data_IF_290348631280
#
_entry.id   IF_290348631280
#
_cell.length_a   1.000
_cell.length_b   1.000
_cell.length_c   1.000
_cell.angle_alpha   90.00
_cell.angle_beta   90.00
_cell.angle_gamma   90.00
#
_symmetry.space_group_name_H-M   'P 1'
#
loop_
_entity.id
_entity.type
_entity.pdbx_description
1 polymer ?
#
# COMPACT_ATOMS: atom_id res chain seq x y z
N UNK A 1 56.01 -10.75 10.61
CA UNK A 1 55.02 -11.93 9.56
C UNK A 1 53.51 -11.95 9.82
N UNK A 2 53.19 -11.96 11.12
CA UNK A 2 51.76 -12.54 11.45
C UNK A 2 51.04 -11.59 11.62
N UNK A 3 51.10 -10.16 11.76
CA UNK A 3 50.15 -9.84 11.62
C UNK A 3 48.84 -8.93 10.36
N UNK A 4 50.16 -9.32 9.35
CA UNK A 4 49.15 -8.88 7.42
C UNK A 4 48.40 -9.84 7.64
N UNK A 5 48.73 -11.24 8.04
CA UNK A 5 47.89 -12.52 8.27
C UNK A 5 45.85 -12.08 8.72
N UNK A 6 46.79 -11.83 10.49
CA UNK A 6 45.71 -11.60 10.93
C UNK A 6 44.70 -10.38 10.26
N UNK A 7 45.25 -9.73 9.97
CA UNK A 7 44.24 -8.56 9.57
C UNK A 7 43.72 -8.70 8.52
N UNK A 8 43.82 -9.39 7.41
CA UNK A 8 43.28 -10.55 6.46
C UNK A 8 41.87 -11.14 6.71
N UNK A 9 42.33 -11.97 7.75
CA UNK A 9 41.55 -12.66 8.13
C UNK A 9 40.72 -12.28 8.67
N UNK A 10 40.68 -11.12 9.77
CA UNK A 10 40.08 -9.90 10.15
C UNK A 10 38.65 -9.73 9.12
N UNK A 11 39.30 -8.57 8.08
CA UNK A 11 38.34 -8.16 6.79
C UNK A 11 37.73 -9.37 6.23
N UNK A 12 38.25 -10.56 5.84
CA UNK A 12 37.34 -11.19 5.21
C UNK A 12 36.17 -12.14 6.01
N UNK A 13 36.14 -12.28 7.21
CA UNK A 13 35.64 -12.66 8.20
C UNK A 13 34.04 -11.23 8.32
N UNK A 14 34.88 -10.03 8.68
CA UNK A 14 33.74 -8.71 8.40
C UNK A 14 33.00 -8.89 7.37
N UNK A 15 34.11 -9.01 6.30
CA UNK A 15 33.01 -9.02 4.45
C UNK A 15 32.16 -10.02 4.88
N UNK A 16 32.29 -11.38 5.26
CA UNK A 16 31.19 -12.46 5.36
C UNK A 16 29.98 -12.21 6.20
N UNK A 17 30.50 -11.74 7.53
CA UNK A 17 28.86 -11.30 8.60
C UNK A 17 28.56 -10.24 7.84
N UNK A 18 28.88 -8.99 7.10
CA UNK A 18 28.12 -8.29 6.34
C UNK A 18 27.22 -9.29 5.05
N UNK A 19 27.95 -9.78 4.23
CA UNK A 19 27.00 -10.94 3.48
C UNK A 19 26.06 -11.61 4.33
N UNK A 20 26.40 -12.30 4.95
CA UNK A 20 25.03 -12.82 5.63
C UNK A 20 23.89 -11.68 6.40
N UNK A 21 24.28 -10.86 6.92
CA UNK A 21 23.14 -9.43 7.56
C UNK A 21 22.89 -8.75 6.46
N UNK A 22 23.44 -8.90 5.25
CA UNK A 22 22.31 -8.34 4.06
C UNK A 22 21.36 -9.29 3.43
N UNK A 23 22.18 -10.50 3.13
CA UNK A 23 21.15 -11.77 2.79
C UNK A 23 19.78 -11.64 3.68
N UNK A 24 20.02 -12.44 5.15
CA UNK A 24 19.28 -12.11 6.23
C UNK A 24 17.99 -11.00 6.11
N UNK A 25 18.37 -9.89 5.51
CA UNK A 25 17.68 -8.82 5.79
C UNK A 25 16.94 -8.92 4.49
N UNK A 26 17.65 -9.42 3.49
CA UNK A 26 16.55 -9.58 1.92
C UNK A 26 15.47 -10.22 1.98
N UNK A 27 15.82 -11.63 3.23
CA UNK A 27 14.84 -12.74 3.47
C UNK A 27 13.43 -12.17 3.94
N UNK A 28 13.89 -11.26 5.13
CA UNK A 28 13.13 -10.36 5.68
C UNK A 28 12.15 -9.91 4.92
N UNK A 29 12.47 -8.78 4.16
CA UNK A 29 12.29 -8.07 3.15
C UNK A 29 10.79 -8.84 2.10
N UNK A 30 11.49 -9.64 1.38
CA UNK A 30 10.82 -10.41 0.76
C UNK A 30 9.51 -10.74 1.73
N UNK A 31 9.77 -11.76 2.75
CA UNK A 31 8.68 -12.03 3.47
C UNK A 31 7.64 -10.97 3.79
N UNK A 32 8.38 -10.10 4.12
CA UNK A 32 7.00 -8.54 4.95
C UNK A 32 6.59 -8.21 3.54
N UNK A 33 7.18 -8.04 2.73
CA UNK A 33 6.11 -7.74 1.21
C UNK A 33 5.60 -8.84 0.99
N UNK A 34 5.89 -10.29 0.80
CA UNK A 34 4.68 -11.61 0.46
C UNK A 34 3.49 -11.46 1.34
N UNK A 35 4.10 -10.85 2.74
CA UNK A 35 2.57 -10.71 3.71
C UNK A 35 1.80 -9.59 3.08
N UNK A 36 2.38 -8.86 2.90
CA UNK A 36 1.58 -7.44 2.41
C UNK A 36 1.02 -7.23 1.49
N UNK A 37 1.51 -8.29 0.21
CA UNK A 37 1.06 -8.45 -1.20
C UNK A 37 -0.70 -7.94 -1.65
N UNK A 38 -1.62 -9.20 -0.56
CA UNK A 38 -2.52 -10.00 -1.20
C UNK A 38 -3.12 -8.10 -0.13
N UNK A 39 -3.25 -7.43 0.85
CA UNK A 39 -4.15 -6.31 1.20
C UNK A 39 -3.22 -4.74 -0.27
N UNK A 40 -2.30 -4.88 -0.37
CA UNK A 40 -2.39 -3.81 -1.50
C UNK A 40 -2.97 -4.10 -2.63
N UNK A 41 -3.14 -5.40 -3.41
CA UNK A 41 -3.67 -5.71 -4.55
C UNK A 41 -4.94 -5.64 -4.25
N UNK A 42 -5.43 -5.86 -3.30
CA UNK A 42 -7.25 -5.78 -3.07
C UNK A 42 -7.54 -4.38 -3.46
N UNK A 43 -6.84 -4.07 -2.20
CA UNK A 43 -6.60 -2.33 -2.82
C UNK A 43 -6.30 -1.31 -3.57
N UNK A 44 -5.53 -1.67 -4.20
CA UNK A 44 -5.35 -1.32 -5.87
C UNK A 44 -6.20 -1.27 -6.74
N UNK A 45 -7.35 -2.93 -6.65
CA UNK A 45 -8.03 -2.96 -7.91
C UNK A 45 -9.48 -2.46 -7.16
N UNK A 46 -9.92 -2.20 -5.71
CA UNK A 46 -10.73 -1.50 -5.53
C UNK A 46 -10.83 0.22 -5.68
N UNK A 47 -9.32 0.70 -5.85
CA UNK A 47 -9.29 2.10 -6.03
C UNK A 47 -9.49 2.41 -7.49
N UNK A 48 -8.91 1.24 -8.38
CA UNK A 48 -8.60 1.15 -9.93
C UNK A 48 -10.45 1.24 -10.54
N UNK A 49 -11.19 0.78 -9.64
CA UNK A 49 -12.63 0.71 -9.88
C UNK A 49 -13.48 1.70 -9.89
N UNK A 50 -12.89 2.24 -8.59
CA UNK A 50 -13.50 3.49 -7.89
C UNK A 50 -13.52 4.68 -8.82
N UNK A 51 -12.20 4.83 -9.28
CA UNK A 51 -11.28 5.55 -10.24
C UNK A 51 -12.22 5.91 -11.42
N UNK A 52 -12.39 4.26 -11.84
CA UNK A 52 -13.04 4.18 -13.47
C UNK A 52 -14.23 4.74 -13.17
N UNK A 53 -15.16 4.33 -12.60
CA UNK A 53 -16.64 4.42 -12.24
C UNK A 53 -17.17 5.60 -12.44
N UNK A 54 -16.27 6.80 -11.60
CA UNK A 54 -16.11 7.97 -11.30
C UNK A 54 -15.56 8.90 -12.33
N UNK A 55 -14.64 8.23 -13.47
CA UNK A 55 -14.45 9.33 -14.77
C UNK A 55 -14.87 10.27 -15.23
N UNK A 56 -14.74 11.13 -16.06
CA UNK A 56 -15.21 12.15 -16.35
C UNK A 56 -16.38 13.19 -15.27
N UNK A 57 -15.95 12.89 -14.30
CA UNK A 57 -17.01 13.32 -13.60
C UNK A 57 -18.54 13.04 -13.09
N UNK A 58 -18.33 11.82 -13.40
CA UNK A 58 -19.88 11.43 -12.92
C UNK A 58 -19.49 11.48 -11.43
N UNK A 59 -20.79 11.53 -10.51
CA UNK A 59 -20.98 11.96 -9.35
C UNK A 59 -20.94 10.39 -8.42
N UNK A 60 -20.97 10.28 -7.33
CA UNK A 60 -20.82 9.22 -6.47
C UNK A 60 -21.86 8.02 -6.59
N UNK A 61 -22.93 8.31 -7.19
CA UNK A 61 -24.32 7.69 -6.65
C UNK A 61 -24.20 6.47 -8.66
N UNK A 62 -23.13 7.05 -9.22
CA UNK A 62 -22.93 6.52 -10.51
C UNK A 62 -21.72 4.70 -10.40
N UNK A 63 -21.21 4.92 -9.12
CA UNK A 63 -20.66 4.06 -9.01
C UNK A 63 -21.63 2.55 -8.92
N UNK A 64 -21.30 1.76 -10.03
CA UNK A 64 -21.97 0.10 -10.14
C UNK A 64 -21.15 -0.73 -9.59
N UNK A 65 -21.51 -1.83 -9.74
CA UNK A 65 -20.99 -2.91 -9.26
C UNK A 65 -19.51 -3.13 -10.07
N UNK A 66 -18.81 -3.95 -9.38
CA UNK A 66 -17.41 -4.36 -10.08
C UNK A 66 -17.66 -5.36 -10.88
N UNK A 67 -16.69 -6.27 -11.70
CA UNK A 67 -16.61 -7.17 -12.48
C UNK A 67 -17.42 -8.75 -11.78
N UNK A 68 -17.19 -8.49 -10.67
CA UNK A 68 -17.64 -9.67 -9.85
C UNK A 68 -18.67 -9.87 -9.04
N UNK A 69 -19.41 -8.63 -9.54
CA UNK A 69 -20.79 -8.03 -9.07
C UNK A 69 -20.47 -7.44 -7.57
N UNK A 70 -19.51 -6.78 -7.02
CA UNK A 70 -19.52 -6.66 -5.99
C UNK A 70 -19.85 -5.08 -5.47
N UNK A 71 -20.45 -4.34 -4.92
CA UNK A 71 -20.60 -3.24 -4.77
C UNK A 71 -19.80 -2.88 -4.00
N UNK A 72 -18.60 -1.61 -4.51
CA UNK A 72 -17.84 -0.87 -3.50
C UNK A 72 -18.56 0.56 -2.99
N UNK A 73 -18.77 0.51 -1.79
CA UNK A 73 -19.09 1.55 -0.92
C UNK A 73 -17.75 2.59 -0.33
N UNK A 74 -18.36 3.49 0.68
CA UNK A 74 -17.10 3.90 1.31
C UNK A 74 -16.48 3.11 2.64
N UNK A 75 -17.12 2.27 2.70
CA UNK A 75 -16.57 1.60 3.88
C UNK A 75 -15.89 0.71 3.27
N UNK A 76 -15.90 -0.15 1.87
CA UNK A 76 -14.87 -0.87 1.23
C UNK A 76 -13.42 0.30 1.15
N UNK A 77 -13.54 1.34 0.64
CA UNK A 77 -12.11 2.25 0.78
C UNK A 77 -11.54 2.68 1.81
N UNK A 78 -12.70 2.66 3.22
CA UNK A 78 -11.88 3.28 4.32
C UNK A 78 -11.68 1.42 5.24
N UNK A 79 -12.25 0.49 4.62
CA UNK A 79 -11.51 -0.83 5.09
C UNK A 79 -10.08 -1.15 5.00
N UNK A 80 -9.45 -0.72 3.55
CA UNK A 80 -8.54 -0.80 3.24
C UNK A 80 -7.51 0.15 4.40
N UNK A 81 -7.75 0.86 5.18
CA UNK A 81 -7.11 1.60 5.95
C UNK A 81 -6.52 0.85 6.50
N UNK A 82 -7.73 -0.15 7.52
CA UNK A 82 -7.69 -0.83 8.93
C UNK A 82 -6.85 -1.98 8.44
N UNK A 83 -7.03 -2.79 7.16
CA UNK A 83 -6.13 -4.06 6.64
C UNK A 83 -5.10 -3.64 6.65
N UNK A 84 -4.59 -2.20 5.66
CA UNK A 84 -2.83 -1.91 5.94
C UNK A 84 -2.15 -1.53 6.49
N UNK A 85 -3.07 -0.84 8.01
CA UNK A 85 -2.85 -0.41 9.33
C UNK A 85 -2.30 -1.61 9.75
N UNK A 86 -3.13 -2.73 10.11
CA UNK A 86 -2.74 -4.42 10.83
C UNK A 86 -0.89 -4.34 10.60
N UNK A 87 -0.88 -4.23 9.46
CA UNK A 87 0.50 -5.19 8.62
C UNK A 87 1.55 -3.99 8.70
N UNK A 88 1.48 -2.39 9.60
CA UNK A 88 2.53 -1.97 9.93
C UNK A 88 3.50 -2.20 10.61
N UNK A 89 3.66 -3.17 11.75
CA UNK A 89 4.87 -4.08 12.46
C UNK A 89 5.31 -4.82 11.04
N UNK A 90 5.35 -4.94 10.43
CA UNK A 90 6.24 -5.50 9.22
C UNK A 90 6.92 -4.93 8.46
N UNK A 91 6.44 -3.41 8.18
CA UNK A 91 7.02 -2.34 7.31
C UNK A 91 8.33 -1.89 7.75
N UNK A 92 8.75 -1.82 9.00
CA UNK A 92 10.67 -2.00 9.07
C UNK A 92 11.39 -2.93 8.40
N UNK A 93 10.72 -3.94 8.17
CA UNK A 93 11.31 -5.22 7.50
C UNK A 93 11.57 -5.07 6.16
N UNK A 94 11.28 -4.28 5.62
CA UNK A 94 11.51 -3.68 4.09
C UNK A 94 12.64 -3.03 3.71
N UNK A 95 13.07 -2.13 5.09
CA UNK A 95 13.80 -1.33 5.12
C UNK A 95 14.12 -0.12 4.01
N UNK A 96 14.44 0.37 2.94
CA UNK A 96 14.52 1.28 2.39
C UNK A 96 12.87 1.52 1.98
N UNK A 97 12.61 0.56 1.17
CA UNK A 97 11.23 0.03 0.39
C UNK A 97 9.82 0.04 1.28
N UNK A 98 10.48 0.67 2.21
CA UNK A 98 8.99 0.78 3.45
C UNK A 98 8.45 2.24 2.91
N UNK A 99 9.44 3.16 3.01
CA UNK A 99 8.82 4.46 2.02
C UNK A 99 7.33 4.75 1.35
N UNK A 100 7.62 3.95 0.43
CA UNK A 100 6.32 4.08 -0.57
C UNK A 100 5.14 3.17 0.26
N UNK A 101 5.42 2.08 0.93
CA UNK A 101 4.37 1.66 2.12
C UNK A 101 3.55 2.56 2.88
N UNK A 102 4.83 3.52 3.35
CA UNK A 102 4.52 4.72 4.80
C UNK A 102 3.22 5.74 3.99
N UNK A 103 3.76 6.21 2.65
CA UNK A 103 3.36 7.04 1.93
C UNK A 103 2.13 6.56 1.37
N UNK A 104 1.75 5.11 1.00
CA UNK A 104 0.30 4.76 0.52
C UNK A 104 -0.88 4.88 2.59
N UNK A 105 -0.09 4.12 3.10
CA UNK A 105 -1.13 3.67 4.62
C UNK A 105 -1.29 6.04 5.01
N UNK A 106 -0.37 6.48 4.70
CA UNK A 106 -0.48 7.99 5.42
C UNK A 106 -1.59 8.63 4.19
N UNK A 107 -1.73 8.22 3.03
CA UNK A 107 -2.91 8.72 1.76
C UNK A 107 -4.21 7.84 2.36
N UNK A 108 -4.12 6.48 2.86
CA UNK A 108 -4.60 6.40 2.75
C UNK A 108 -6.06 6.62 4.34
N UNK A 109 -4.80 7.10 5.23
CA UNK A 109 -5.46 7.37 6.57
C UNK A 109 -5.99 9.09 6.65
N UNK A 110 -5.22 9.85 5.24
CA UNK A 110 -6.18 11.28 5.12
C UNK A 110 -7.05 10.83 4.35
N UNK A 111 -7.51 10.15 3.63
CA UNK A 111 -8.93 9.14 2.91
C UNK A 111 -9.61 8.95 3.76
N UNK A 112 -9.69 8.04 4.83
CA UNK A 112 -10.56 7.93 5.49
C UNK A 112 -11.22 8.94 6.44
N UNK A 113 -10.04 9.83 7.05
CA UNK A 113 -10.41 10.81 8.01
C UNK A 113 -11.62 11.78 6.75
N UNK A 114 -10.97 11.77 5.43
CA UNK A 114 -12.13 12.63 4.83
C UNK A 114 -13.28 11.85 4.63
N UNK A 115 -13.54 10.51 4.88
CA UNK A 115 -14.41 10.20 4.05
C UNK A 115 -15.52 9.54 5.35
N UNK A 116 -15.00 10.14 6.76
CA UNK A 116 -15.68 9.85 8.01
C UNK A 116 -16.76 10.14 8.41
N UNK A 117 -17.08 11.42 7.49
CA UNK A 117 -17.81 12.02 7.19
C UNK A 117 -19.20 11.76 6.42
N UNK A 118 -19.29 10.99 5.78
CA UNK A 118 -20.28 9.78 4.80
C UNK A 118 -20.39 8.41 5.60
N UNK A 119 -22.17 8.28 5.55
CA UNK A 119 -22.59 6.84 5.48
C UNK A 119 -21.11 5.91 4.81
N UNK A 120 -21.33 4.70 5.78
CA UNK A 120 -20.24 3.74 5.99
C UNK A 120 -20.55 3.00 4.40
N UNK A 121 -21.99 2.86 4.22
CA UNK A 121 -22.93 2.00 3.07
C UNK A 121 -23.02 3.39 2.16
N UNK A 122 -22.49 4.24 2.02
CA UNK A 122 -22.88 5.21 0.89
C UNK A 122 -22.66 4.35 -0.31
N UNK A 123 -22.97 5.32 -1.83
CA UNK A 123 -22.29 4.58 -2.87
C UNK A 123 -23.46 3.16 -3.04
N UNK A 124 -24.32 2.61 -2.74
CA UNK A 124 -25.45 2.23 -3.35
C UNK A 124 -26.63 2.68 -2.99
N UNK A 125 -27.58 3.23 -4.08
CA UNK A 125 -28.36 4.09 -3.98
C UNK A 125 -28.95 5.10 -3.19
N UNK A 126 -27.37 5.86 -2.81
CA UNK A 126 -27.82 6.78 -2.14
C UNK A 126 -27.62 8.22 -2.92
N UNK A 127 -28.86 9.27 -3.16
CA UNK A 127 -28.53 10.03 -4.03
C UNK A 127 -28.57 11.16 -2.93
N UNK A 128 -28.11 11.16 -1.73
CA UNK A 128 -27.96 12.09 -0.94
C UNK A 128 -26.42 12.59 -0.40
N UNK A 129 -25.22 11.88 -1.07
CA UNK A 129 -24.06 12.56 -0.99
C UNK A 129 -23.23 12.95 -1.66
N UNK A 130 -23.90 13.87 -2.70
CA UNK A 130 -23.38 14.70 -3.88
C UNK A 130 -23.04 16.49 -3.15
N UNK A 131 -21.80 16.86 -2.74
CA UNK A 131 -22.02 18.46 -2.45
C UNK A 131 -20.78 19.05 -2.91
N UNK A 132 -20.51 20.17 -2.09
CA UNK A 132 -19.62 20.90 -2.44
C UNK A 132 -18.10 20.18 -2.13
N UNK A 133 -17.96 19.19 -1.64
CA UNK A 133 -17.04 18.52 -0.74
C UNK A 133 -16.50 17.17 -1.52
N UNK A 134 -17.29 17.14 -2.11
CA UNK A 134 -17.06 15.47 -3.66
C UNK A 134 -15.65 15.95 -4.59
N UNK A 135 -15.42 17.12 -5.18
CA UNK A 135 -14.28 17.07 -5.61
C UNK A 135 -13.04 16.76 -4.89
N UNK A 136 -12.78 17.66 -3.83
CA UNK A 136 -11.98 17.27 -2.76
C UNK A 136 -11.99 15.84 -2.70
N UNK A 137 -12.68 15.28 -2.31
CA UNK A 137 -12.84 13.51 -2.17
C UNK A 137 -12.34 12.84 -2.95
N UNK A 138 -12.85 13.21 -4.45
CA UNK A 138 -12.79 12.78 -5.37
C UNK A 138 -11.01 13.00 -5.72
N UNK A 139 -10.56 14.06 -5.86
CA UNK A 139 -8.83 14.07 -5.46
C UNK A 139 -7.99 12.97 -4.61
N UNK A 140 -8.48 13.37 -3.28
CA UNK A 140 -7.86 12.63 -2.36
C UNK A 140 -7.86 10.85 -2.83
N UNK A 141 -9.42 10.77 -3.48
CA UNK A 141 -9.21 9.08 -3.97
C UNK A 141 -8.24 8.39 -5.14
N UNK A 142 -8.08 9.65 -5.93
CA UNK A 142 -7.24 9.60 -6.98
C UNK A 142 -5.53 9.27 -6.82
N UNK A 143 -5.53 10.22 -5.75
CA UNK A 143 -4.07 10.73 -5.15
C UNK A 143 -3.58 9.12 -4.32
N UNK A 144 -4.70 8.92 -3.47
CA UNK A 144 -4.65 7.49 -2.52
C UNK A 144 -4.63 6.30 -3.58
N UNK A 145 -5.12 6.17 -4.66
CA UNK A 145 -4.82 5.11 -5.63
C UNK A 145 -3.55 5.25 -6.54
N UNK A 146 -2.90 6.38 -6.70
CA UNK A 146 -1.66 6.44 -6.71
C UNK A 146 -0.79 6.14 -6.12
N UNK A 147 -0.71 6.36 -4.98
CA UNK A 147 0.30 6.11 -3.66
C UNK A 147 -0.08 4.38 -4.12
N UNK A 148 -1.33 3.57 -3.50
CA UNK A 148 -1.30 2.43 -3.40
C UNK A 148 -0.74 1.63 -4.64
N UNK A 149 -0.92 2.03 -5.80
CA UNK A 149 -0.41 1.52 -7.08
C UNK A 149 1.29 1.52 -7.13
N UNK A 150 1.89 2.65 -6.29
CA UNK A 150 3.81 2.52 -5.90
C UNK A 150 3.82 1.81 -5.26
N UNK A 151 3.58 1.66 -4.25
CA UNK A 151 3.71 0.79 -2.87
C UNK A 151 3.62 -0.61 -3.47
N UNK A 152 2.66 -0.65 -3.94
CA UNK A 152 2.51 -2.49 -4.98
C UNK A 152 3.31 -2.66 -5.60
N UNK A 153 3.76 -1.79 -6.58
CA UNK A 153 4.91 -2.05 -7.68
C UNK A 153 6.42 -2.39 -6.91
N UNK A 154 6.57 -1.95 -5.85
CA UNK A 154 7.65 -1.34 -4.76
C UNK A 154 7.46 -2.91 -4.43
N UNK A 155 6.79 -3.30 -3.51
CA UNK A 155 6.51 -4.60 -2.83
C UNK A 155 7.00 -5.78 -4.06
N UNK A 156 6.19 -5.93 -5.05
CA UNK A 156 6.31 -6.89 -6.19
C UNK A 156 7.86 -6.83 -6.62
N UNK A 157 8.33 -6.02 -6.78
CA UNK A 157 9.70 -5.42 -6.62
C UNK A 157 10.76 -6.75 -5.85
N UNK A 158 10.35 -6.11 -4.45
CA UNK A 158 11.26 -6.72 -3.49
C UNK A 158 10.74 -8.33 -3.55
N UNK A 159 9.51 -8.60 -3.59
CA UNK A 159 8.68 -9.75 -3.39
C UNK A 159 10.19 -10.75 -4.20
N UNK A 160 9.88 -10.28 -5.52
CA UNK A 160 10.84 -10.31 -7.12
C UNK A 160 12.14 -10.95 -6.97
N UNK A 161 12.91 -9.95 -6.20
CA UNK A 161 14.26 -10.22 -5.31
C UNK A 161 14.62 -11.50 -5.56
N UNK A 162 16.30 -11.61 -5.92
CA UNK A 162 16.72 -12.94 -5.91
C UNK A 162 17.81 -13.09 -4.27
N UNK A 163 17.45 -13.92 -3.73
CA UNK A 163 18.20 -14.26 -2.22
C UNK A 163 19.37 -14.52 -2.81
#
# INVERSE_FOLDING_TARGET
MGSVLAAVVAVYLHLLTRQEVRRQARIAARSAALAMLPAFRDASSSFTWTIQQLADGKPPDAIGRTPYNENISVGDLRDHHTQISALAPAMPQLGHDAIEVQHALRALQILDANLAGYAYGAWDDDSIYVGETWPASRKLIDETGAAIREALERLEAVAASRV
#
